data_IF_868390073162
#
_entry.id   IF_868390073162
#
_cell.length_a   1.000
_cell.length_b   1.000
_cell.length_c   1.000
_cell.angle_alpha   90.00
_cell.angle_beta   90.00
_cell.angle_gamma   90.00
#
_symmetry.space_group_name_H-M   'P 1'
#
loop_
_entity.id
_entity.type
_entity.pdbx_description
1 polymer ?
#
# COMPACT_ATOMS: atom_id res chain seq x y z
N UNK A 1 -9.68 3.34 10.23
CA UNK A 1 -8.91 2.44 9.65
C UNK A 1 -10.10 1.44 8.94
N UNK A 2 -9.77 0.98 7.89
CA UNK A 2 -10.67 0.59 7.34
C UNK A 2 -11.36 -0.95 7.51
N UNK A 3 -10.50 -1.47 8.73
CA UNK A 3 -10.58 -2.95 9.35
C UNK A 3 -10.85 -2.71 10.53
N UNK A 4 -11.60 -3.52 11.00
CA UNK A 4 -12.16 -3.36 12.71
C UNK A 4 -11.42 -4.35 13.17
N UNK A 5 -10.79 -3.47 14.85
CA UNK A 5 -9.89 -4.08 15.62
C UNK A 5 -10.01 -5.88 15.71
N UNK A 6 -10.72 -6.66 15.33
CA UNK A 6 -11.10 -7.97 15.44
C UNK A 6 -10.11 -8.33 14.72
N UNK A 7 -9.81 -7.69 13.53
CA UNK A 7 -9.52 -8.55 12.39
C UNK A 7 -8.07 -8.22 12.23
N UNK A 8 -7.75 -7.51 13.34
CA UNK A 8 -5.88 -7.57 13.43
C UNK A 8 -5.14 -8.66 13.80
N UNK A 9 -4.46 -8.94 13.01
CA UNK A 9 -3.62 -10.25 13.51
C UNK A 9 -2.82 -9.61 14.23
N UNK A 10 -1.49 -8.45 13.75
CA UNK A 10 -0.70 -7.73 14.18
C UNK A 10 -0.20 -6.79 13.60
N UNK A 11 0.47 -6.14 14.31
CA UNK A 11 0.71 -4.40 14.08
C UNK A 11 0.37 -4.27 11.91
N UNK A 12 -0.02 -3.53 11.58
CA UNK A 12 0.02 -3.01 10.00
C UNK A 12 -1.35 -4.48 9.53
N UNK A 13 -1.23 -5.44 10.00
CA UNK A 13 -1.44 -7.16 9.24
C UNK A 13 -2.78 -7.51 9.92
N UNK A 14 -4.06 -7.40 8.71
CA UNK A 14 -5.25 -7.64 8.87
C UNK A 14 -5.56 -9.13 8.16
N UNK A 15 -6.59 -9.77 8.53
CA UNK A 15 -7.39 -10.46 8.00
C UNK A 15 -8.64 -9.65 7.15
N UNK A 16 -8.94 -10.35 6.15
CA UNK A 16 -10.10 -9.75 5.18
C UNK A 16 -11.29 -10.75 5.15
N UNK A 17 -12.46 -10.15 4.96
CA UNK A 17 -13.29 -11.00 4.71
C UNK A 17 -13.47 -12.66 3.62
N UNK A 18 -12.62 -11.94 2.60
CA UNK A 18 -12.59 -13.18 1.60
C UNK A 18 -11.64 -14.10 2.21
N UNK A 19 -11.15 -14.36 4.09
CA UNK A 19 -9.86 -14.96 4.31
C UNK A 19 -8.39 -14.68 3.51
N UNK A 20 -8.53 -13.68 2.46
CA UNK A 20 -7.16 -13.00 1.79
C UNK A 20 -6.15 -11.93 3.46
N UNK A 21 -5.05 -11.52 3.80
CA UNK A 21 -4.24 -11.46 3.79
C UNK A 21 -4.31 -9.54 3.46
N UNK A 22 -4.16 -8.78 4.45
CA UNK A 22 -3.74 -7.50 4.15
C UNK A 22 -2.64 -6.87 4.95
N UNK A 23 -1.26 -6.40 4.33
CA UNK A 23 -0.57 -5.82 5.13
C UNK A 23 -0.63 -4.51 4.90
N UNK A 24 0.12 -3.38 5.69
CA UNK A 24 -0.21 -2.28 5.10
C UNK A 24 1.50 -1.92 5.14
N UNK A 25 2.26 -1.07 3.93
CA UNK A 25 3.90 -0.89 4.55
C UNK A 25 3.85 0.55 4.26
N UNK A 26 4.40 1.52 5.23
CA UNK A 26 4.90 2.46 4.67
C UNK A 26 6.35 2.70 3.43
N UNK A 27 6.37 3.38 2.70
CA UNK A 27 7.44 4.25 2.01
C UNK A 27 8.47 2.99 2.01
N UNK A 28 9.09 3.39 3.15
CA UNK A 28 10.48 3.49 3.91
C UNK A 28 10.81 2.09 3.40
N UNK A 29 10.07 0.94 3.83
CA UNK A 29 10.24 -0.39 4.30
C UNK A 29 10.48 -0.68 2.55
N UNK A 30 9.81 -0.56 1.66
CA UNK A 30 9.38 -1.44 -0.10
C UNK A 30 11.13 -0.59 -0.20
N UNK A 31 11.48 0.52 -0.43
CA UNK A 31 12.76 1.00 -0.53
C UNK A 31 14.10 0.31 0.10
N UNK A 32 13.76 -0.05 1.28
CA UNK A 32 14.81 -1.18 2.23
C UNK A 32 14.43 -2.42 1.46
N UNK A 33 13.46 -2.89 1.42
CA UNK A 33 12.55 -3.91 0.76
C UNK A 33 13.47 -4.68 -0.31
N UNK A 34 13.49 -3.16 -2.08
CA UNK A 34 14.49 -3.77 -2.95
C UNK A 34 15.57 -3.38 -2.89
N UNK A 35 16.54 -2.36 -2.03
CA UNK A 35 17.96 -2.68 -1.56
C UNK A 35 18.60 -3.62 -1.07
N UNK A 36 18.06 -4.01 -0.40
CA UNK A 36 18.30 -5.75 0.09
C UNK A 36 18.19 -6.75 -0.70
N UNK A 37 17.55 -6.75 -2.01
CA UNK A 37 17.45 -7.57 -2.90
C UNK A 37 18.23 -7.10 -4.37
N UNK A 38 18.67 -6.01 -3.94
CA UNK A 38 19.84 -5.66 -5.14
C UNK A 38 19.90 -4.73 -5.81
N UNK A 39 18.87 -4.21 -5.75
CA UNK A 39 18.28 -3.14 -6.80
C UNK A 39 18.65 -1.29 -5.97
N UNK A 40 18.59 -0.86 -6.97
CA UNK A 40 19.08 0.59 -6.25
C UNK A 40 17.52 1.41 -7.30
N UNK A 41 17.69 2.16 -6.16
CA UNK A 41 16.20 3.37 -5.66
C UNK A 41 16.30 4.65 -6.61
N UNK A 42 16.17 4.42 -7.90
CA UNK A 42 15.72 5.67 -8.52
C UNK A 42 14.64 6.51 -7.99
N UNK A 43 13.32 6.13 -7.64
CA UNK A 43 12.42 6.79 -6.95
C UNK A 43 11.61 6.32 -6.21
N UNK A 44 11.01 6.44 -4.98
CA UNK A 44 9.91 5.97 -4.63
C UNK A 44 9.12 7.32 -4.10
N UNK A 45 7.66 7.07 -4.36
CA UNK A 45 7.19 8.58 -4.14
C UNK A 45 5.27 8.37 -3.74
N UNK A 46 4.49 9.07 -2.86
CA UNK A 46 3.25 8.59 -2.59
C UNK A 46 2.75 9.55 -3.70
N UNK A 47 1.77 9.16 -4.54
CA UNK A 47 0.90 9.40 -5.45
C UNK A 47 -0.55 9.13 -4.81
N UNK A 48 -1.31 10.65 -4.88
CA UNK A 48 -2.89 10.71 -4.49
C UNK A 48 -3.83 11.14 -5.19
N UNK A 49 -4.40 9.87 -5.44
CA UNK A 49 -5.82 9.94 -6.52
C UNK A 49 -7.10 9.82 -5.65
N UNK A 50 -8.13 10.17 -6.73
CA UNK A 50 -9.64 9.75 -5.73
C UNK A 50 -10.31 8.82 -6.73
N UNK A 51 -11.10 8.03 -6.59
CA UNK A 51 -11.53 7.12 -7.37
C UNK A 51 -13.36 7.65 -7.37
N UNK A 52 -14.05 8.22 -8.49
CA UNK A 52 -15.28 8.77 -8.77
C UNK A 52 -16.06 7.43 -9.11
N UNK A 53 -17.08 6.98 -7.98
CA UNK A 53 -18.26 6.37 -8.60
C UNK A 53 -19.52 7.10 -8.48
N UNK A 54 -19.83 7.65 -9.80
CA UNK A 54 -20.74 8.28 -10.54
C UNK A 54 -22.12 7.75 -10.20
N UNK A 55 -22.39 6.44 -10.27
CA UNK A 55 -23.91 6.09 -9.94
C UNK A 55 -23.96 6.24 -8.09
N UNK A 56 -22.96 5.93 -7.69
CA UNK A 56 -23.02 6.27 -5.74
C UNK A 56 -22.84 7.43 -5.48
N UNK A 57 -22.65 8.32 -6.29
CA UNK A 57 -22.14 10.05 -6.28
C UNK A 57 -21.17 10.02 -5.27
N UNK A 58 -20.09 9.25 -5.08
CA UNK A 58 -19.04 9.06 -4.22
C UNK A 58 -17.60 9.42 -4.67
N UNK A 59 -16.92 9.83 -3.98
CA UNK A 59 -15.60 10.01 -4.05
C UNK A 59 -14.98 9.48 -3.02
N UNK A 60 -14.11 8.80 -3.64
CA UNK A 60 -12.85 8.26 -2.48
C UNK A 60 -11.89 7.68 -3.07
N UNK A 61 -10.65 9.01 -1.63
CA UNK A 61 -9.15 8.86 -1.90
C UNK A 61 -8.32 7.66 -1.89
N UNK A 62 -7.47 7.34 -2.75
CA UNK A 62 -6.60 6.74 -2.87
C UNK A 62 -5.47 7.30 -2.80
N UNK A 63 -4.12 6.61 -1.84
CA UNK A 63 -2.86 6.38 -2.02
C UNK A 63 -2.14 5.38 -2.68
N UNK A 64 -1.60 5.92 -3.57
CA UNK A 64 -0.45 4.51 -4.45
C UNK A 64 0.90 5.30 -3.96
N UNK A 65 1.81 4.16 -4.20
CA UNK A 65 3.43 4.18 -3.78
C UNK A 65 3.69 3.83 -5.01
N UNK A 66 4.48 4.94 -5.93
CA UNK A 66 5.14 4.78 -7.52
C UNK A 66 6.54 4.45 -7.09
N UNK A 67 7.26 3.46 -7.20
CA UNK A 67 8.74 3.02 -7.18
C UNK A 67 9.26 2.53 -8.63
N UNK A 68 10.83 2.90 -8.98
CA UNK A 68 11.51 2.90 -10.40
C UNK A 68 12.56 2.48 -9.28
N UNK A 69 12.68 1.60 -9.78
CA UNK A 69 13.89 0.54 -9.42
C UNK A 69 15.09 0.22 -10.67
N UNK A 70 16.16 0.17 -10.15
CA UNK A 70 16.95 -0.47 -11.43
C UNK A 70 17.97 -1.58 -10.73
N UNK A 71 17.80 -2.50 -11.38
CA UNK A 71 18.55 -3.50 -11.01
C UNK A 71 20.37 -3.60 -11.06
N UNK A 72 21.19 -3.97 -9.99
CA UNK A 72 22.39 -3.73 -10.27
C UNK A 72 23.25 -4.57 -10.98
#
# INVERSE_FOLDING_TARGET
MRFKPENKIQDRFYKRADWTLAYYFHRNEVICLFEQAGFDVKSCLYYHTYTENRQMQMKVDRAFIQGIFIKK
#
